data_IF_191072962546
#
_entry.id   IF_191072962546
#
_cell.length_a   1.000
_cell.length_b   1.000
_cell.length_c   1.000
_cell.angle_alpha   90.00
_cell.angle_beta   90.00
_cell.angle_gamma   90.00
#
_symmetry.space_group_name_H-M   'P 1'
#
loop_
_entity.id
_entity.type
_entity.pdbx_description
1 polymer ?
#
# COMPACT_ATOMS: atom_id res chain seq x y z
N UNK A 1 -26.90 14.17 11.40
CA UNK A 1 -26.02 13.84 11.91
C UNK A 1 -25.32 15.26 11.50
N UNK A 2 -24.17 15.95 12.28
CA UNK A 2 -23.77 17.35 11.07
C UNK A 2 -22.45 17.24 9.82
N UNK A 3 -23.30 17.53 8.77
CA UNK A 3 -22.58 17.28 7.54
C UNK A 3 -21.00 18.15 8.05
N UNK A 4 -19.90 17.22 8.75
CA UNK A 4 -18.66 18.28 8.49
C UNK A 4 -18.30 18.13 7.11
N UNK A 5 -17.29 18.99 6.81
CA UNK A 5 -16.14 19.47 6.47
C UNK A 5 -15.11 18.25 5.62
N UNK A 6 -15.55 17.82 4.15
CA UNK A 6 -15.11 16.95 3.56
C UNK A 6 -13.97 17.18 3.01
N UNK A 7 -12.76 17.03 3.03
CA UNK A 7 -11.69 17.89 1.88
C UNK A 7 -11.23 16.58 0.90
N UNK A 8 -11.43 16.56 -0.81
CA UNK A 8 -11.60 15.91 -1.49
C UNK A 8 -10.49 16.48 -2.42
N UNK A 9 -8.84 15.68 -2.37
CA UNK A 9 -7.71 15.79 -3.48
C UNK A 9 -7.90 15.04 -4.48
N UNK A 10 -8.61 15.86 -5.85
CA UNK A 10 -8.77 15.38 -6.93
C UNK A 10 -9.13 16.41 -8.18
N UNK A 11 -8.56 16.14 -9.01
CA UNK A 11 -8.31 16.47 -10.47
C UNK A 11 -9.40 15.82 -11.33
N UNK A 12 -10.01 17.14 -12.18
CA UNK A 12 -11.18 16.92 -13.24
C UNK A 12 -12.08 15.46 -12.95
N UNK A 13 -12.92 14.98 -14.10
CA UNK A 13 -13.95 14.44 -13.86
C UNK A 13 -14.39 13.32 -12.59
N UNK A 14 -12.98 13.08 -11.88
CA UNK A 14 -13.04 12.01 -10.28
C UNK A 14 -13.65 13.19 -9.06
N UNK A 15 -12.88 14.18 -9.13
CA UNK A 15 -13.60 15.77 -8.43
C UNK A 15 -15.20 15.64 -8.65
N UNK A 16 -15.47 16.29 -9.43
CA UNK A 16 -17.17 16.59 -9.88
C UNK A 16 -17.95 15.47 -9.88
N UNK A 17 -17.33 14.06 -10.14
CA UNK A 17 -18.38 12.94 -9.21
C UNK A 17 -18.38 12.88 -7.62
N UNK A 18 -17.05 13.33 -6.99
CA UNK A 18 -17.43 13.11 -5.82
C UNK A 18 -18.02 14.17 -5.15
N UNK A 19 -17.83 15.27 -5.44
CA UNK A 19 -18.65 16.31 -5.62
C UNK A 19 -20.45 16.28 -5.72
N UNK A 20 -20.50 15.69 -6.70
CA UNK A 20 -21.89 15.47 -7.13
C UNK A 20 -22.67 14.04 -5.73
N UNK A 21 -21.71 13.19 -5.40
CA UNK A 21 -21.83 12.06 -4.25
C UNK A 21 -21.89 13.39 -2.92
N UNK A 22 -20.99 14.11 -2.74
CA UNK A 22 -21.34 14.19 -1.36
C UNK A 22 -22.49 15.41 -1.05
N UNK A 23 -22.84 16.07 -1.86
CA UNK A 23 -23.96 17.07 -2.01
C UNK A 23 -25.07 16.02 -1.68
N UNK A 24 -25.29 15.40 -2.95
CA UNK A 24 -26.49 14.12 -2.72
C UNK A 24 -26.60 13.68 -0.88
N UNK A 25 -25.29 13.43 -0.66
CA UNK A 25 -25.51 13.02 1.53
C UNK A 25 -25.53 14.42 2.11
N UNK A 26 -25.59 15.54 1.66
CA UNK A 26 -25.70 16.39 2.61
C UNK A 26 -24.43 17.09 3.14
N UNK A 27 -23.16 16.71 2.64
CA UNK A 27 -21.92 17.11 2.85
C UNK A 27 -21.40 17.97 2.17
N UNK A 28 -20.59 19.07 3.19
CA UNK A 28 -20.12 20.19 2.75
C UNK A 28 -18.70 19.85 2.43
N UNK A 29 -17.78 20.18 0.65
CA UNK A 29 -16.82 19.96 0.72
C UNK A 29 -15.92 20.57 0.47
N UNK A 30 -14.58 21.10 0.12
CA UNK A 30 -13.78 21.23 -0.19
C UNK A 30 -12.65 20.68 -1.69
N UNK A 31 -12.81 20.91 -2.55
CA UNK A 31 -11.78 20.43 -3.37
C UNK A 31 -10.27 20.75 -3.36
N UNK A 32 -9.48 20.28 -3.63
CA UNK A 32 -8.22 20.81 -3.86
C UNK A 32 -7.51 19.54 -4.80
N UNK A 33 -6.27 20.51 -5.74
CA UNK A 33 -5.80 19.84 -6.82
C UNK A 33 -4.69 18.81 -6.79
N UNK A 34 -4.12 18.90 -6.22
CA UNK A 34 -3.37 18.19 -4.81
C UNK A 34 -3.12 18.25 -3.45
N UNK A 35 -1.71 17.47 -2.74
CA UNK A 35 -2.13 16.78 -1.39
C UNK A 35 -1.16 18.20 -1.02
N UNK A 36 -0.57 18.79 -1.75
CA UNK A 36 0.56 20.39 -1.15
C UNK A 36 -0.73 21.29 -1.10
N UNK A 37 -1.46 21.41 -1.71
CA UNK A 37 -2.42 22.80 -1.75
C UNK A 37 -3.50 22.28 -0.52
N UNK A 38 -3.78 20.99 -0.21
CA UNK A 38 -4.80 20.77 1.37
C UNK A 38 -3.86 20.79 2.52
N UNK A 39 -2.35 20.76 1.99
CA UNK A 39 -1.41 20.75 3.57
C UNK A 39 -1.39 22.21 4.19
N UNK A 40 -1.28 22.97 2.92
CA UNK A 40 -1.55 24.57 3.24
C UNK A 40 -2.17 25.32 3.88
N UNK A 41 -3.55 24.76 3.96
CA UNK A 41 -4.84 24.88 4.49
C UNK A 41 -5.08 23.88 5.88
N UNK A 42 -3.96 23.46 6.40
CA UNK A 42 -4.05 22.43 7.84
C UNK A 42 -4.84 23.22 8.59
N UNK A 43 -5.19 24.51 8.77
CA UNK A 43 -6.14 25.02 10.11
C UNK A 43 -7.51 24.52 9.28
N UNK A 44 -8.00 24.20 7.96
CA UNK A 44 -9.12 23.83 8.17
C UNK A 44 -9.17 22.50 8.60
N UNK A 45 -9.98 21.94 9.68
CA UNK A 45 -9.52 20.71 10.13
C UNK A 45 -11.12 19.77 9.41
N UNK A 46 -11.09 19.13 8.35
CA UNK A 46 -11.91 18.45 7.96
C UNK A 46 -12.17 17.46 8.99
N UNK A 47 -13.83 16.72 8.79
CA UNK A 47 -14.21 15.53 9.25
C UNK A 47 -13.78 14.35 8.72
N UNK A 48 -12.76 14.17 7.31
CA UNK A 48 -12.88 13.77 6.40
C UNK A 48 -12.32 13.56 5.22
N UNK A 49 -11.05 12.92 5.11
CA UNK A 49 -10.22 13.35 3.51
C UNK A 49 -10.82 12.40 2.71
N UNK A 50 -10.79 12.89 1.50
CA UNK A 50 -10.91 11.84 0.40
C UNK A 50 -9.79 12.15 -0.67
N UNK A 51 -9.16 11.55 -1.14
CA UNK A 51 -7.57 11.11 -1.63
C UNK A 51 -8.08 10.15 -2.90
N UNK A 52 -8.16 10.80 -4.12
CA UNK A 52 -8.46 10.36 -5.70
C UNK A 52 -6.57 9.87 -5.95
N UNK A 53 -6.67 8.87 -6.55
CA UNK A 53 -5.81 8.25 -7.33
C UNK A 53 -6.18 7.21 -8.86
N UNK A 54 -5.33 7.24 -9.43
CA UNK A 54 -5.66 6.24 -10.84
C UNK A 54 -5.53 4.71 -10.03
N UNK A 55 -4.08 4.64 -9.87
CA UNK A 55 -4.15 3.48 -8.88
C UNK A 55 -3.83 3.64 -7.58
N UNK A 56 -4.22 2.47 -6.96
CA UNK A 56 -3.89 2.21 -5.82
C UNK A 56 -2.60 1.32 -5.98
N UNK A 57 -1.56 1.94 -5.87
CA UNK A 57 0.30 0.84 -5.78
C UNK A 57 0.71 1.28 -4.90
N UNK A 58 1.46 0.68 -4.90
CA UNK A 58 2.82 1.01 -3.46
C UNK A 58 3.31 2.15 -3.75
N UNK A 59 3.25 3.20 -4.46
CA UNK A 59 3.85 4.38 -4.54
C UNK A 59 2.77 5.56 -3.81
N UNK A 60 1.48 4.99 -3.15
CA UNK A 60 0.22 5.19 -2.95
C UNK A 60 1.02 6.64 -1.54
N UNK A 61 2.25 5.68 -0.66
CA UNK A 61 2.17 6.21 0.64
C UNK A 61 2.81 7.36 0.32
N UNK A 62 3.07 7.91 -0.43
CA UNK A 62 3.92 9.25 -0.96
C UNK A 62 3.12 10.34 -0.41
N UNK A 63 2.06 9.89 -1.13
CA UNK A 63 0.63 10.77 -0.92
C UNK A 63 -0.20 10.79 0.26
N UNK A 64 -0.41 9.48 0.76
CA UNK A 64 -0.85 9.56 2.16
C UNK A 64 -0.51 9.49 3.63
N UNK A 65 1.07 9.58 3.39
CA UNK A 65 1.73 9.90 4.48
C UNK A 65 1.75 11.26 4.91
N UNK A 66 2.04 12.06 4.39
CA UNK A 66 2.05 13.32 5.07
C UNK A 66 0.79 14.04 5.13
N UNK A 67 -0.51 13.56 4.79
CA UNK A 67 -2.14 14.09 5.05
C UNK A 67 -2.03 13.12 5.98
N UNK A 68 -1.81 11.83 6.30
CA UNK A 68 -1.90 11.18 7.96
C UNK A 68 -1.37 11.87 8.80
N UNK A 69 0.16 12.18 8.89
CA UNK A 69 0.90 13.12 9.75
C UNK A 69 0.12 14.35 9.91
N UNK A 70 -0.19 15.21 8.83
CA UNK A 70 -0.74 16.42 9.16
C UNK A 70 -1.94 16.52 10.04
N UNK A 71 -2.66 15.52 9.87
CA UNK A 71 -4.51 15.34 9.67
C UNK A 71 -4.60 13.97 10.66
N UNK A 72 -3.64 13.95 11.92
CA UNK A 72 -3.53 13.02 12.82
C UNK A 72 -5.23 12.33 13.48
N UNK A 73 -6.47 13.31 13.68
CA UNK A 73 -7.56 13.23 13.88
C UNK A 73 -8.24 13.06 12.88
N UNK A 74 -8.25 12.82 11.59
CA UNK A 74 -8.86 12.98 10.39
C UNK A 74 -8.77 11.65 9.67
N UNK A 75 -9.77 10.89 9.54
CA UNK A 75 -9.86 9.85 8.70
C UNK A 75 -9.43 9.50 7.18
N UNK A 76 -8.72 9.31 6.54
CA UNK A 76 -8.48 9.34 4.97
C UNK A 76 -8.86 8.29 4.16
N UNK A 77 -9.92 8.43 3.62
CA UNK A 77 -10.38 7.33 2.35
C UNK A 77 -9.72 7.84 1.14
N UNK A 78 -8.91 6.85 0.43
CA UNK A 78 -7.91 6.45 -0.95
C UNK A 78 -9.67 5.95 -1.77
N UNK A 79 -9.81 6.59 -2.79
CA UNK A 79 -11.19 6.77 -4.14
C UNK A 79 -9.81 6.44 -4.96
N UNK A 80 -10.02 5.10 -5.83
CA UNK A 80 -9.21 4.48 -6.97
C UNK A 80 -9.71 3.93 -8.00
N UNK A 81 -9.46 3.97 -9.22
CA UNK A 81 -9.83 3.63 -10.59
C UNK A 81 -9.97 1.79 -10.30
N UNK A 82 -8.47 1.83 -9.83
CA UNK A 82 -8.22 0.16 -10.21
C UNK A 82 -7.18 0.38 -8.44
N UNK A 83 -6.94 -1.33 -8.02
CA UNK A 83 -5.94 -1.74 -7.21
C UNK A 83 -5.02 -2.68 -7.36
N UNK A 84 -3.74 -2.22 -7.42
CA UNK A 84 -2.72 -3.12 -7.73
C UNK A 84 -2.56 -4.34 -6.70
N UNK A 85 -2.14 -5.21 -6.87
CA UNK A 85 -1.66 -5.97 -6.04
C UNK A 85 -1.32 -6.28 -4.56
N UNK A 86 -0.53 -5.01 -4.13
CA UNK A 86 0.28 -4.29 -3.02
C UNK A 86 -0.81 -3.15 -2.53
N UNK A 87 -1.28 -2.74 -2.92
CA UNK A 87 -2.26 -0.91 -2.74
C UNK A 87 -2.85 -0.95 -1.85
N UNK A 88 -3.65 -2.09 -1.68
CA UNK A 88 -4.92 -1.85 -0.33
C UNK A 88 -3.71 -1.65 0.72
N UNK A 89 -2.59 -3.00 1.05
CA UNK A 89 -1.91 -2.70 2.45
C UNK A 89 -1.34 -1.96 2.34
N UNK A 90 -0.38 -1.51 0.89
CA UNK A 90 0.11 -0.24 1.06
C UNK A 90 -1.01 1.51 1.75
N UNK A 91 -1.92 1.07 1.45
CA UNK A 91 -2.74 2.44 1.53
C UNK A 91 -3.13 2.30 3.20
N UNK A 92 -3.26 1.04 4.09
CA UNK A 92 -3.54 1.20 5.16
C UNK A 92 -2.26 0.64 6.18
N UNK A 93 -1.29 0.86 5.66
CA UNK A 93 0.09 0.86 6.49
C UNK A 93 0.22 2.55 6.05
N UNK A 94 0.02 3.15 5.18
CA UNK A 94 0.39 4.74 5.46
C UNK A 94 -0.88 5.15 5.86
N UNK A 95 -1.97 4.81 6.55
CA UNK A 95 -2.38 5.19 7.48
C UNK A 95 -3.74 5.75 6.92
N UNK A 96 -4.38 5.21 5.70
CA UNK A 96 -5.61 5.51 4.86
C UNK A 96 -6.75 4.38 5.99
N UNK A 97 -7.91 4.91 6.28
CA UNK A 97 -8.86 3.92 6.97
C UNK A 97 -9.78 3.50 5.78
N UNK A 98 -9.71 4.14 4.73
CA UNK A 98 -10.58 3.60 3.75
C UNK A 98 -10.40 3.13 2.22
N UNK A 99 -10.80 2.20 1.58
CA UNK A 99 -10.42 2.39 -0.32
C UNK A 99 -11.77 2.01 -0.49
N UNK A 100 -12.12 2.95 -1.71
CA UNK A 100 -13.14 2.60 -2.17
C UNK A 100 -12.83 2.60 -3.88
N UNK A 101 -13.32 1.94 -4.79
CA UNK A 101 -13.04 1.45 -5.92
C UNK A 101 -14.66 2.16 -7.08
N UNK A 102 -13.47 3.37 -7.99
CA UNK A 102 -15.00 4.13 -8.57
C UNK A 102 -15.21 3.96 -9.57
N UNK A 103 -15.27 2.64 -10.11
CA UNK A 103 -17.02 2.24 -10.22
C UNK A 103 -17.91 1.53 -9.36
N UNK A 104 -18.04 1.37 -8.20
CA UNK A 104 -18.77 1.89 -6.65
C UNK A 104 -18.72 2.13 -5.99
N UNK A 105 -18.30 3.58 -6.36
CA UNK A 105 -18.22 4.81 -5.15
C UNK A 105 -19.02 5.23 -4.92
N UNK A 106 -20.25 5.56 -5.95
CA UNK A 106 -21.68 6.23 -5.35
C UNK A 106 -22.34 5.11 -4.60
N UNK A 107 -22.42 4.09 -4.40
CA UNK A 107 -22.95 3.33 -3.50
C UNK A 107 -21.96 2.60 -1.93
N UNK A 108 -20.76 3.00 -2.37
CA UNK A 108 -19.85 2.71 -1.65
C UNK A 108 -18.61 4.01 -0.54
N UNK A 109 -19.05 4.88 -0.85
CA UNK A 109 -18.33 5.68 -0.17
C UNK A 109 -19.34 6.95 1.10
N UNK A 110 -20.11 6.49 0.96
CA UNK A 110 -20.91 6.87 2.03
C UNK A 110 -21.09 6.20 3.10
N UNK A 111 -21.10 4.66 2.76
CA UNK A 111 -21.08 3.43 4.00
C UNK A 111 -19.44 3.48 4.49
N UNK A 112 -18.69 3.60 3.57
CA UNK A 112 -17.17 4.18 3.60
C UNK A 112 -16.60 5.07 4.87
N UNK A 113 -17.79 6.32 4.46
CA UNK A 113 -17.09 7.43 5.39
C UNK A 113 -17.77 7.00 6.72
N UNK A 114 -19.13 6.79 7.12
CA UNK A 114 -19.81 6.24 8.10
C UNK A 114 -18.32 4.99 9.15
N UNK A 115 -18.09 4.27 8.62
CA UNK A 115 -17.38 2.95 8.77
C UNK A 115 -16.37 3.90 9.50
N UNK A 116 -15.54 4.71 8.74
CA UNK A 116 -14.26 5.53 9.08
C UNK A 116 -14.41 6.36 9.80
N UNK A 117 -15.24 7.00 10.11
CA UNK A 117 -15.78 7.58 11.18
C UNK A 117 -15.99 7.54 12.27
N UNK A 118 -16.34 6.20 12.55
CA UNK A 118 -16.63 5.30 13.88
C UNK A 118 -15.61 4.69 14.21
N UNK A 119 -14.13 4.96 13.28
CA UNK A 119 -12.69 4.21 13.78
C UNK A 119 -12.47 3.27 13.15
N UNK A 120 -13.71 2.54 12.37
CA UNK A 120 -13.24 1.34 11.72
C UNK A 120 -12.48 1.30 10.52
N UNK A 121 -12.10 0.32 10.22
CA UNK A 121 -11.44 0.37 8.80
C UNK A 121 -12.53 -0.47 7.34
N UNK A 122 -12.53 0.33 6.45
CA UNK A 122 -13.01 0.04 5.29
C UNK A 122 -12.70 -0.75 3.99
N UNK A 123 -12.75 -1.57 3.70
CA UNK A 123 -11.62 -2.48 2.43
C UNK A 123 -12.75 -3.35 1.72
N UNK A 124 -12.35 -2.55 -0.09
CA UNK A 124 -13.65 -3.88 -0.84
C UNK A 124 -13.48 -5.17 -0.52
N UNK A 125 -14.49 -6.19 0.03
CA UNK A 125 -14.08 -7.37 0.17
C UNK A 125 -13.55 -8.47 -1.07
N UNK A 126 -13.81 -7.85 -2.15
CA UNK A 126 -13.69 -8.50 -3.32
C UNK A 126 -11.98 -8.66 -3.44
N UNK A 127 -11.30 -7.76 -2.50
CA UNK A 127 -9.84 -7.41 -2.80
C UNK A 127 -9.32 -8.03 -1.85
N UNK A 128 -9.78 -8.55 -0.80
CA UNK A 128 -9.93 -8.74 0.72
C UNK A 128 -8.21 -9.75 0.73
N UNK A 129 -8.38 -10.92 -0.64
CA UNK A 129 -7.12 -11.81 -1.08
C UNK A 129 -5.66 -10.89 -0.79
N UNK A 130 -6.07 -9.59 -1.24
CA UNK A 130 -4.20 -8.25 -1.18
C UNK A 130 -4.10 -8.23 0.03
N UNK A 131 -4.37 -8.15 0.44
CA UNK A 131 -4.37 -7.99 2.09
C UNK A 131 -3.43 -9.22 2.79
N UNK A 132 -3.70 -10.68 2.39
CA UNK A 132 -3.03 -11.86 2.85
C UNK A 132 -1.52 -11.15 2.26
N UNK A 133 -0.47 -12.06 3.38
CA UNK A 133 0.75 -11.59 2.88
C UNK A 133 1.32 -12.71 1.65
N UNK A 134 1.88 -12.52 0.93
CA UNK A 134 2.11 -13.54 -0.02
C UNK A 134 3.06 -15.33 0.77
N UNK A 135 2.35 -15.91 0.07
CA UNK A 135 2.97 -17.49 0.95
C UNK A 135 4.00 -17.80 0.81
N UNK A 136 5.73 -17.32 0.92
CA UNK A 136 6.77 -17.82 0.46
C UNK A 136 7.01 -18.63 1.50
N UNK A 137 8.15 -19.54 0.93
CA UNK A 137 8.07 -20.88 1.57
C UNK A 137 9.15 -20.19 2.27
N UNK A 138 10.10 -21.20 3.61
CA UNK A 138 10.69 -20.55 3.92
C UNK A 138 12.26 -20.43 3.21
N UNK A 139 12.63 -21.26 2.18
CA UNK A 139 13.58 -21.47 1.53
C UNK A 139 13.67 -20.37 0.30
N UNK A 140 12.53 -20.14 0.19
CA UNK A 140 11.95 -18.35 -0.78
C UNK A 140 12.44 -17.36 0.06
N UNK A 141 12.05 -17.61 1.33
CA UNK A 141 12.65 -15.99 2.12
C UNK A 141 14.20 -15.98 2.73
N UNK A 142 14.37 -17.00 2.63
CA UNK A 142 16.53 -17.54 2.80
C UNK A 142 16.78 -16.93 1.20
N UNK A 143 16.19 -17.04 0.30
CA UNK A 143 16.65 -16.74 -1.27
C UNK A 143 16.56 -15.46 -1.23
N UNK A 144 14.92 -14.57 -0.90
CA UNK A 144 15.29 -13.66 -0.92
C UNK A 144 16.23 -12.58 -0.37
N UNK A 145 16.02 -13.15 1.01
CA UNK A 145 16.97 -12.17 2.01
C UNK A 145 18.47 -11.97 1.17
N UNK A 146 19.16 -13.06 0.93
CA UNK A 146 20.53 -13.06 0.53
C UNK A 146 20.35 -11.92 -0.81
N UNK A 147 19.53 -11.99 -1.92
CA UNK A 147 19.18 -11.48 -2.61
C UNK A 147 19.03 -9.55 -2.70
N UNK A 148 18.40 -9.31 -1.43
CA UNK A 148 18.27 -8.01 -1.32
C UNK A 148 19.61 -7.86 -0.38
N UNK A 149 20.58 -8.73 0.19
CA UNK A 149 21.84 -8.72 0.19
C UNK A 149 22.80 -8.35 -0.78
N UNK A 150 22.59 -8.52 -2.06
CA UNK A 150 23.19 -8.32 -3.46
C UNK A 150 23.90 -9.52 -3.66
N UNK A 151 23.47 -10.44 -3.27
CA UNK A 151 24.45 -11.86 -3.55
C UNK A 151 23.78 -12.45 -4.85
N UNK A 152 25.17 -12.47 -5.64
CA UNK A 152 24.69 -13.35 -7.32
C UNK A 152 23.94 -14.98 -6.86
N UNK A 153 23.46 -15.35 -7.84
CA UNK A 153 22.49 -16.64 -8.07
C UNK A 153 23.76 -18.15 -7.61
N UNK A 154 25.06 -17.88 -8.20
CA UNK A 154 26.03 -18.54 -7.39
C UNK A 154 26.90 -18.58 -6.14
N UNK A 155 26.71 -17.37 -5.77
CA UNK A 155 26.83 -16.92 -4.45
C UNK A 155 25.57 -17.54 -3.37
N UNK A 156 24.78 -17.73 -3.93
CA UNK A 156 23.46 -17.80 -2.57
C UNK A 156 23.41 -19.41 -2.75
N UNK A 157 23.60 -19.99 -4.60
CA UNK A 157 23.82 -21.53 -4.62
C UNK A 157 24.90 -22.20 -3.26
N UNK A 158 26.10 -21.49 -3.66
CA UNK A 158 27.37 -22.01 -2.17
C UNK A 158 26.68 -21.58 -1.35
N UNK A 159 26.02 -20.69 -0.85
CA UNK A 159 26.04 -20.52 0.66
C UNK A 159 24.87 -21.32 1.19
N UNK A 160 23.65 -21.68 0.41
CA UNK A 160 22.96 -22.20 0.58
C UNK A 160 22.90 -24.04 0.42
N UNK A 161 24.30 -24.06 -0.24
CA UNK A 161 24.43 -25.65 -0.70
C UNK A 161 23.90 -26.00 -2.16
N UNK A 162 23.13 -25.08 -2.57
CA UNK A 162 22.00 -25.91 -3.72
C UNK A 162 23.10 -25.64 -5.06
N UNK A 163 22.13 -25.81 -6.25
CA UNK A 163 22.49 -26.26 -7.51
C UNK A 163 22.23 -24.45 -7.71
N UNK A 164 22.77 -23.89 -8.76
CA UNK A 164 22.15 -22.45 -9.25
C UNK A 164 21.09 -22.41 -10.08
N UNK A 165 20.56 -23.78 -10.36
CA UNK A 165 19.29 -23.71 -11.36
C UNK A 165 18.48 -23.95 -10.44
N UNK A 166 18.21 -24.74 -9.31
CA UNK A 166 16.87 -24.46 -7.95
C UNK A 166 17.34 -23.29 -7.49
N UNK A 167 18.49 -22.46 -7.59
CA UNK A 167 18.29 -20.94 -6.61
C UNK A 167 17.28 -20.00 -8.13
N UNK A 168 17.82 -20.42 -9.25
CA UNK A 168 16.80 -19.86 -10.37
C UNK A 168 15.57 -19.94 -10.23
N UNK A 169 14.83 -21.52 -9.90
CA UNK A 169 13.78 -22.01 -9.55
C UNK A 169 13.10 -21.47 -8.78
N UNK A 170 12.94 -21.52 -7.49
CA UNK A 170 12.72 -20.60 -5.91
C UNK A 170 12.71 -19.56 -6.28
N UNK A 171 13.54 -18.49 -7.04
CA UNK A 171 13.57 -17.08 -7.19
C UNK A 171 11.90 -16.80 -8.68
N UNK A 172 12.07 -18.07 -9.32
CA UNK A 172 11.01 -17.69 -10.35
C UNK A 172 9.69 -18.03 -9.63
N UNK A 173 9.42 -18.71 -8.55
CA UNK A 173 8.50 -19.16 -7.77
C UNK A 173 8.06 -17.93 -7.04
N UNK A 174 9.65 -17.96 -6.11
CA UNK A 174 9.30 -16.13 -5.18
C UNK A 174 8.84 -14.49 -6.50
N UNK A 175 9.39 -14.57 -7.35
CA UNK A 175 8.59 -13.40 -8.24
C UNK A 175 7.15 -13.67 -7.95
N UNK A 176 6.97 -14.63 -8.98
CA UNK A 176 4.80 -14.67 -9.42
C UNK A 176 4.65 -14.48 -8.06
N UNK A 177 4.86 -15.15 -7.01
CA UNK A 177 4.28 -14.74 -5.47
C UNK A 177 4.17 -13.49 -5.11
N UNK A 178 5.19 -12.83 -5.26
CA UNK A 178 5.01 -11.20 -4.99
C UNK A 178 4.56 -10.66 -6.38
N UNK A 179 4.78 -11.04 -7.25
CA UNK A 179 3.84 -10.52 -8.42
C UNK A 179 4.79 -9.48 -9.00
N UNK A 180 5.94 -9.88 -8.91
CA UNK A 180 7.09 -9.26 -9.40
C UNK A 180 8.09 -9.50 -11.15
N UNK A 181 8.49 -8.84 -11.50
CA UNK A 181 8.90 -9.27 -12.80
C UNK A 181 10.52 -9.60 -12.67
N UNK A 182 11.11 -8.45 -12.30
CA UNK A 182 13.10 -8.29 -12.20
C UNK A 182 13.14 -8.75 -10.75
N UNK A 183 14.58 -8.86 -10.70
CA UNK A 183 14.70 -8.91 -9.10
C UNK A 183 15.35 -7.70 -8.58
N UNK A 184 15.35 -6.31 -9.51
CA UNK A 184 15.26 -5.12 -9.07
C UNK A 184 13.85 -4.96 -8.11
N UNK A 185 12.97 -5.42 -8.77
CA UNK A 185 11.56 -5.16 -8.23
C UNK A 185 11.50 -5.84 -7.47
N UNK A 186 12.30 -7.02 -7.13
CA UNK A 186 11.58 -7.68 -6.00
C UNK A 186 12.58 -6.96 -5.08
N UNK A 187 13.67 -6.62 -5.09
CA UNK A 187 14.33 -5.94 -4.13
C UNK A 187 13.81 -5.16 -3.48
N UNK A 188 13.97 -3.71 -4.72
CA UNK A 188 13.02 -2.73 -4.42
C UNK A 188 11.76 -2.89 -3.68
N UNK A 189 10.68 -3.99 -3.83
CA UNK A 189 9.72 -4.32 -3.44
C UNK A 189 9.50 -4.76 -1.41
N UNK A 190 10.89 -5.42 -1.40
CA UNK A 190 11.45 -5.61 0.21
C UNK A 190 11.79 -4.44 0.82
N UNK A 191 12.81 -3.93 0.29
CA UNK A 191 13.92 -3.21 1.18
C UNK A 191 12.96 -1.50 1.04
N UNK A 192 12.09 -1.30 -0.33
CA UNK A 192 11.02 -0.08 0.21
C UNK A 192 10.18 -0.17 1.43
N UNK A 193 10.31 0.68 2.60
CA UNK A 193 9.66 0.91 3.66
C UNK A 193 8.06 0.75 3.15
N UNK A 194 7.94 2.09 1.98
CA UNK A 194 6.52 2.64 1.35
C UNK A 194 5.63 1.29 0.87
N UNK A 195 6.39 0.41 0.45
CA UNK A 195 6.08 -0.34 -0.27
C UNK A 195 5.41 -1.86 0.36
N UNK A 196 5.18 -1.92 1.27
CA UNK A 196 4.25 -2.41 2.51
C UNK A 196 4.54 -3.87 2.84
N UNK A 197 5.59 -4.94 2.33
CA UNK A 197 5.76 -6.27 2.59
C UNK A 197 7.07 -5.81 3.99
N UNK A 198 7.77 -4.63 4.19
CA UNK A 198 9.11 -4.68 4.66
C UNK A 198 9.80 -5.72 4.74
N UNK A 199 10.87 -5.92 5.93
CA UNK A 199 11.91 -7.23 6.09
C UNK A 199 11.05 -8.21 6.76
N UNK A 200 9.44 -7.67 6.99
CA UNK A 200 8.72 -8.68 8.14
C UNK A 200 8.39 -9.95 7.32
N UNK A 201 8.43 -9.94 5.93
CA UNK A 201 8.04 -10.90 5.02
C UNK A 201 9.09 -11.95 4.91
N UNK A 202 10.07 -11.40 4.96
CA UNK A 202 11.20 -11.87 5.30
C UNK A 202 12.02 -12.97 6.78
N UNK A 203 11.13 -12.35 7.25
CA UNK A 203 11.40 -13.06 9.09
C UNK A 203 11.90 -14.24 9.09
N UNK A 204 12.67 -14.64 9.20
CA UNK A 204 13.54 -15.97 8.97
C UNK A 204 13.07 -16.89 10.05
N UNK A 205 12.00 -17.36 10.27
CA UNK A 205 11.80 -18.40 11.34
C UNK A 205 12.84 -19.57 11.27
N UNK A 206 13.45 -19.54 11.70
CA UNK A 206 15.05 -20.13 11.63
C UNK A 206 16.13 -19.86 12.09
N UNK A 207 17.19 -19.53 12.66
CA UNK A 207 18.33 -19.47 12.87
C UNK A 207 19.41 -18.48 11.90
N UNK A 208 19.83 -17.25 12.57
CA UNK A 208 20.49 -16.20 11.79
C UNK A 208 21.69 -17.18 10.86
N UNK A 209 22.11 -17.67 10.25
CA UNK A 209 22.91 -18.10 8.96
C UNK A 209 24.31 -17.48 9.66
N UNK A 210 24.95 -17.47 10.38
CA UNK A 210 26.15 -16.65 10.52
C UNK A 210 27.44 -16.37 9.43
N UNK A 211 27.53 -14.84 9.25
CA UNK A 211 28.54 -14.85 7.77
C UNK A 211 29.70 -15.64 8.13
N UNK A 212 29.63 -16.34 7.69
CA UNK A 212 31.22 -17.11 7.41
C UNK A 212 32.08 -15.98 6.58
N UNK A 213 32.43 -15.10 7.44
CA UNK A 213 33.57 -14.43 6.64
C UNK A 213 35.11 -14.89 6.63
N UNK A 214 35.28 -15.46 5.46
CA UNK A 214 36.24 -15.63 4.59
C UNK A 214 37.20 -14.20 4.41
N UNK A 215 38.20 -14.35 5.57
CA UNK A 215 39.91 -13.88 5.28
C UNK A 215 39.95 -14.03 4.02
N UNK A 216 40.33 -12.34 4.22
CA UNK A 216 40.93 -12.00 2.75
C UNK A 216 42.25 -10.59 3.35
#
# INVERSE_FOLDING_TARGET
MAGGQVAVVAVGAPSEKLAEILAKEGHSFLAFDDVEALLKQAESRPALIVLWVENASSGLTRCVEPLTRAFLETPLIVACRSIERWGIRAALTAGAAGIVLWKDLATTLGPCAQAVQAGQACVPRTQWRQLEPPALSSREKQILGLVVMGYTNGLIAQQLFLAESTVKSHLSSAFRKLGVRSRNEAVNLILDPERGLGMGILALGGEPVAPTLAAV
#
